data_IF_012417588720
#
_entry.id   IF_012417588720
#
_cell.length_a   1.000
_cell.length_b   1.000
_cell.length_c   1.000
_cell.angle_alpha   90.00
_cell.angle_beta   90.00
_cell.angle_gamma   90.00
#
_symmetry.space_group_name_H-M   'P 1'
#
loop_
_entity.id
_entity.type
_entity.pdbx_description
1 polymer ?
#
# COMPACT_ATOMS: atom_id res chain seq x y z
N UNK A 1 7.10 23.87 -26.74
CA UNK A 1 6.22 22.53 -26.41
C UNK A 1 6.76 22.81 -24.78
N UNK A 2 5.87 22.64 -23.50
CA UNK A 2 6.08 22.57 -22.59
C UNK A 2 6.64 21.54 -22.41
N UNK A 3 8.00 21.04 -21.22
CA UNK A 3 8.45 19.70 -20.93
C UNK A 3 7.96 19.55 -19.40
N UNK A 4 7.18 18.07 -19.83
CA UNK A 4 6.17 17.51 -18.54
C UNK A 4 7.14 16.47 -18.06
N UNK A 5 7.72 16.59 -16.50
CA UNK A 5 8.39 15.92 -15.60
C UNK A 5 7.97 15.01 -14.47
N UNK A 6 8.02 14.14 -13.79
CA UNK A 6 6.85 13.13 -13.15
C UNK A 6 7.67 13.11 -11.74
N UNK A 7 7.07 13.25 -10.82
CA UNK A 7 8.06 13.05 -9.61
C UNK A 7 7.11 12.44 -8.82
N UNK A 8 7.44 11.27 -7.83
CA UNK A 8 7.05 10.60 -6.31
C UNK A 8 7.58 11.24 -5.16
N UNK A 9 6.82 11.97 -4.16
CA UNK A 9 7.12 12.04 -3.00
C UNK A 9 6.71 10.85 -1.95
N UNK A 10 7.53 10.28 -1.39
CA UNK A 10 6.92 9.80 -0.07
C UNK A 10 6.90 10.36 1.21
N UNK A 11 6.07 10.01 1.49
CA UNK A 11 6.21 10.63 3.17
C UNK A 11 5.84 9.46 4.42
N UNK A 12 6.75 8.71 4.69
CA UNK A 12 6.62 7.34 5.93
C UNK A 12 6.28 8.24 6.95
N UNK A 13 5.01 8.13 7.96
CA UNK A 13 4.65 8.89 8.71
C UNK A 13 5.17 8.40 10.03
N UNK A 14 5.96 9.04 11.08
CA UNK A 14 6.40 8.61 12.09
C UNK A 14 5.54 8.09 13.23
N UNK A 15 5.19 7.20 13.27
CA UNK A 15 4.07 6.21 13.77
C UNK A 15 4.87 5.06 14.67
N UNK A 16 4.71 5.45 16.15
CA UNK A 16 5.86 4.39 16.89
C UNK A 16 5.63 3.06 16.52
N UNK A 17 4.34 2.48 16.14
CA UNK A 17 4.18 0.91 15.53
C UNK A 17 3.04 0.93 14.28
N UNK A 18 3.49 -0.32 13.82
CA UNK A 18 2.88 -0.59 12.55
C UNK A 18 3.51 0.38 11.35
N UNK A 19 2.48 0.45 10.22
CA UNK A 19 2.86 1.28 8.95
C UNK A 19 1.71 2.35 8.67
N UNK A 20 2.54 3.06 8.03
CA UNK A 20 1.97 4.20 7.45
C UNK A 20 2.67 5.39 6.49
N UNK A 21 2.62 5.19 5.10
CA UNK A 21 3.21 6.23 4.59
C UNK A 21 1.78 6.89 3.28
N UNK A 22 2.47 8.20 3.07
CA UNK A 22 1.60 8.69 1.98
C UNK A 22 2.59 9.08 0.63
N UNK A 23 2.15 8.93 -0.55
CA UNK A 23 2.55 9.15 -1.33
C UNK A 23 2.02 9.94 -2.59
N UNK A 24 2.55 11.02 -2.86
CA UNK A 24 2.01 11.53 -3.67
C UNK A 24 2.88 11.55 -5.51
N UNK A 25 2.07 11.61 -6.66
CA UNK A 25 2.27 11.64 -7.66
C UNK A 25 2.12 13.21 -8.29
N UNK A 26 3.04 13.91 -8.73
CA UNK A 26 3.39 15.30 -9.09
C UNK A 26 3.75 15.26 -10.19
N UNK A 27 3.22 16.21 -11.05
CA UNK A 27 3.53 16.75 -12.37
C UNK A 27 4.24 17.83 -12.49
N UNK A 28 5.27 18.19 -12.98
CA UNK A 28 5.97 19.63 -13.18
C UNK A 28 5.77 20.07 -14.40
N UNK A 29 5.11 21.12 -14.91
CA UNK A 29 4.80 21.58 -16.52
C UNK A 29 6.06 22.77 -15.89
N UNK A 30 7.14 22.76 -17.35
CA UNK A 30 8.22 23.93 -17.84
C UNK A 30 7.94 24.33 -19.01
N UNK A 31 7.36 25.58 -18.92
CA UNK A 31 7.15 26.64 -19.87
C UNK A 31 7.84 28.00 -19.61
N UNK A 32 8.66 28.23 -21.11
CA UNK A 32 9.26 29.63 -20.40
C UNK A 32 10.16 30.07 -19.47
N UNK A 33 10.78 29.08 -18.26
CA UNK A 33 11.51 29.27 -17.45
C UNK A 33 10.91 29.39 -16.44
N UNK A 34 9.30 28.84 -16.54
CA UNK A 34 8.42 29.04 -15.09
C UNK A 34 8.16 27.02 -15.23
N UNK A 35 7.87 26.80 -13.93
CA UNK A 35 7.80 25.72 -13.11
C UNK A 35 7.06 25.43 -12.51
N UNK A 36 5.82 24.84 -13.26
CA UNK A 36 4.77 24.38 -12.39
C UNK A 36 4.17 23.38 -11.63
N UNK A 37 4.19 23.15 -10.43
CA UNK A 37 3.90 21.76 -10.07
C UNK A 37 2.49 21.35 -9.32
N UNK A 38 2.46 20.49 -9.56
CA UNK A 38 1.06 19.79 -9.22
C UNK A 38 0.41 18.57 -9.33
N UNK A 39 -0.03 18.16 -7.66
CA UNK A 39 -0.20 16.87 -7.23
C UNK A 39 -1.15 16.29 -7.83
N UNK A 40 -1.04 15.16 -8.96
CA UNK A 40 -2.17 15.20 -9.56
C UNK A 40 -2.26 13.71 -8.87
N UNK A 41 -1.96 12.95 -7.68
CA UNK A 41 -2.38 11.74 -7.10
C UNK A 41 -2.11 11.89 -6.07
N UNK A 42 -3.00 11.49 -4.45
CA UNK A 42 -2.29 11.39 -3.42
C UNK A 42 -2.65 9.63 -2.93
N UNK A 43 -1.85 9.34 -2.48
CA UNK A 43 -2.41 7.65 -2.02
C UNK A 43 -1.78 7.80 -0.55
N UNK A 44 -2.95 7.17 0.25
CA UNK A 44 -2.81 6.79 1.77
C UNK A 44 -2.30 4.68 1.75
N UNK A 45 -1.31 4.48 2.51
CA UNK A 45 -1.31 3.13 2.22
C UNK A 45 -0.81 3.04 4.20
N UNK A 46 -1.92 2.06 4.56
CA UNK A 46 -2.19 1.98 6.21
C UNK A 46 -2.20 3.23 6.69
N UNK A 47 -2.67 3.39 8.21
CA UNK A 47 -2.88 4.39 9.01
C UNK A 47 -2.15 4.41 10.45
N UNK A 48 -1.26 3.01 10.87
CA UNK A 48 -1.07 2.87 11.90
C UNK A 48 -1.84 2.52 13.14
N UNK A 49 -0.84 2.37 14.34
CA UNK A 49 -2.38 2.18 15.36
C UNK A 49 -3.38 3.79 15.58
N UNK A 50 -3.89 3.84 16.36
CA UNK A 50 -4.85 4.48 16.69
C UNK A 50 -4.11 6.17 17.02
N UNK A 51 -2.93 6.29 16.94
CA UNK A 51 -2.16 7.88 17.46
C UNK A 51 -1.72 8.18 15.95
N UNK A 52 -1.76 7.13 14.81
CA UNK A 52 -1.21 7.88 13.54
C UNK A 52 -2.60 8.50 12.77
N UNK A 53 -3.56 8.41 12.91
CA UNK A 53 -5.05 9.54 12.80
C UNK A 53 -4.18 11.38 12.80
N UNK A 54 -3.67 10.97 14.27
CA UNK A 54 -3.38 13.00 13.89
C UNK A 54 -2.18 13.21 13.08
N UNK A 55 -1.13 12.10 12.15
CA UNK A 55 -0.30 12.41 11.54
C UNK A 55 -1.39 12.21 9.59
N UNK A 56 -2.05 11.78 10.23
CA UNK A 56 -3.18 11.77 8.50
C UNK A 56 -3.84 13.00 8.23
N UNK A 57 -4.40 13.25 9.56
CA UNK A 57 -4.86 14.42 9.63
C UNK A 57 -3.95 15.90 9.19
N UNK A 58 -2.51 16.08 9.74
CA UNK A 58 -1.99 16.55 9.13
C UNK A 58 -1.38 16.83 8.12
N UNK A 59 -1.46 15.23 6.98
CA UNK A 59 -0.90 15.60 6.07
C UNK A 59 -2.40 15.92 4.90
N UNK A 60 -3.55 15.66 5.52
CA UNK A 60 -4.57 16.57 4.96
C UNK A 60 -4.76 18.02 4.63
N UNK A 61 -4.52 18.59 6.24
CA UNK A 61 -4.53 19.89 6.18
C UNK A 61 -3.09 20.22 5.44
N UNK A 62 -2.05 19.63 5.07
CA UNK A 62 -0.76 19.94 4.11
C UNK A 62 -1.48 20.25 2.60
N UNK A 63 -1.91 19.02 2.37
CA UNK A 63 -2.33 18.42 0.64
C UNK A 63 -3.47 19.75 0.55
N UNK A 64 -4.59 20.00 1.36
CA UNK A 64 -5.73 21.45 1.86
C UNK A 64 -4.95 22.60 1.22
N UNK A 65 -3.75 22.80 2.24
CA UNK A 65 -3.59 24.25 2.07
C UNK A 65 -2.34 24.47 0.99
N UNK A 66 -1.96 23.30 0.08
CA UNK A 66 -1.74 23.46 -1.43
C UNK A 66 0.26 24.06 -1.35
N UNK A 67 0.76 24.28 -0.41
CA UNK A 67 2.20 24.34 -0.12
C UNK A 67 2.80 25.33 -0.97
N UNK A 68 3.67 24.60 -1.58
CA UNK A 68 4.51 24.82 -3.21
C UNK A 68 4.28 24.84 -4.82
N UNK A 69 2.72 24.06 -4.39
CA UNK A 69 2.27 23.28 -5.34
C UNK A 69 0.71 24.32 -6.20
N UNK A 70 0.43 24.28 -7.29
CA UNK A 70 -0.60 24.85 -7.92
C UNK A 70 -1.91 24.82 -7.55
N UNK A 71 -2.10 23.52 -7.10
CA UNK A 71 -3.25 23.24 -6.59
C UNK A 71 -3.55 22.34 -5.25
N UNK A 72 -4.69 22.34 -4.64
CA UNK A 72 -4.77 21.85 -3.62
C UNK A 72 -5.70 20.22 -3.96
N UNK A 73 -5.95 19.45 -2.88
CA UNK A 73 -6.17 18.05 -2.90
C UNK A 73 -7.18 18.47 -1.95
N UNK A 74 -8.41 17.81 -1.35
CA UNK A 74 -9.07 17.97 -0.43
C UNK A 74 -9.01 16.47 0.69
N UNK A 75 -8.47 15.04 0.10
CA UNK A 75 -8.62 14.08 0.46
C UNK A 75 -8.06 13.23 -0.20
N UNK A 76 -7.40 11.99 -0.04
CA UNK A 76 -6.99 10.98 -0.21
C UNK A 76 -7.74 10.15 -1.77
N UNK A 77 -7.24 10.57 -2.68
CA UNK A 77 -7.45 9.48 -4.18
C UNK A 77 -7.65 8.28 -3.66
N UNK A 78 -6.93 7.77 -3.48
CA UNK A 78 -7.09 6.19 -2.81
C UNK A 78 -6.60 5.78 -1.61
N UNK A 79 -6.67 5.07 -0.65
CA UNK A 79 -6.45 4.54 0.95
C UNK A 79 -6.22 2.61 0.21
N UNK A 80 -5.25 2.54 0.63
CA UNK A 80 -4.83 1.20 1.10
C UNK A 80 -4.14 0.52 2.22
N UNK A 81 -5.34 0.12 2.41
CA UNK A 81 -5.23 -1.19 3.89
C UNK A 81 -4.48 -2.44 3.22
N UNK A 82 -2.90 -2.27 3.66
CA UNK A 82 -2.28 -3.61 3.14
C UNK A 82 -2.85 -4.91 4.26
N UNK A 83 -3.35 -5.00 5.21
CA UNK A 83 -3.95 -5.83 6.23
C UNK A 83 -4.79 -5.35 7.25
N UNK A 84 -5.56 -6.27 8.28
CA UNK A 84 -6.35 -5.92 8.58
C UNK A 84 -5.98 -5.43 10.29
N UNK A 85 -4.33 -5.76 10.28
CA UNK A 85 -4.41 -5.70 12.25
C UNK A 85 -4.37 -4.12 12.36
N UNK A 86 -4.55 -4.09 13.88
CA UNK A 86 -5.00 -2.75 14.48
C UNK A 86 -3.86 -2.05 14.26
N UNK A 87 -2.09 -1.98 13.61
CA UNK A 87 -1.63 -1.52 13.62
C UNK A 87 -1.56 -0.90 11.90
N UNK A 88 -1.82 -1.40 11.39
CA UNK A 88 -2.59 -1.15 9.86
C UNK A 88 -3.75 -0.28 9.93
N UNK A 89 -4.59 -0.43 10.17
CA UNK A 89 -6.32 -0.25 9.87
C UNK A 89 -6.57 1.09 11.27
N UNK A 90 -5.97 1.14 12.32
CA UNK A 90 -6.29 1.72 13.78
C UNK A 90 -5.86 3.10 13.36
N UNK A 91 -5.14 3.70 12.81
CA UNK A 91 -4.87 4.85 12.54
C UNK A 91 -6.02 5.44 11.22
N UNK A 92 -6.42 4.81 10.52
CA UNK A 92 -7.56 5.29 9.14
C UNK A 92 -8.81 5.09 10.24
N UNK A 93 -9.08 3.99 10.81
CA UNK A 93 -10.56 4.10 11.45
C UNK A 93 -11.07 4.72 12.79
N UNK A 94 -9.83 6.11 13.20
CA UNK A 94 -9.55 6.20 14.22
C UNK A 94 -9.75 7.99 13.40
N UNK A 95 -9.24 7.88 12.27
CA UNK A 95 -9.86 9.22 11.45
C UNK A 95 -11.07 9.61 11.05
N UNK A 96 -11.44 8.50 10.27
CA UNK A 96 -12.62 8.13 9.52
C UNK A 96 -14.10 8.50 10.94
N UNK A 97 -13.54 7.96 12.20
CA UNK A 97 -14.48 7.94 13.31
C UNK A 97 -14.76 9.96 14.04
N UNK A 98 -13.55 10.62 13.98
CA UNK A 98 -13.17 11.46 14.00
C UNK A 98 -14.24 12.39 12.76
N UNK A 99 -13.46 11.96 11.71
CA UNK A 99 -14.66 13.23 11.04
C UNK A 99 -16.02 13.25 10.67
N UNK A 100 -16.50 11.54 11.06
CA UNK A 100 -18.04 11.30 10.78
C UNK A 100 -18.57 11.70 12.14
N UNK A 101 -18.07 11.95 13.77
CA UNK A 101 -18.24 12.61 14.80
C UNK A 101 -18.62 13.99 14.47
N UNK A 102 -17.66 14.73 14.03
CA UNK A 102 -17.87 16.21 13.64
C UNK A 102 -18.94 16.39 12.70
N UNK A 103 -19.59 15.48 11.64
CA UNK A 103 -19.55 15.85 10.62
C UNK A 103 -21.33 15.70 10.80
N UNK A 104 -21.15 14.59 11.65
CA UNK A 104 -22.80 14.19 12.04
C UNK A 104 -23.35 15.22 12.93
N UNK A 105 -22.72 15.64 14.03
CA UNK A 105 -23.19 15.91 15.29
C UNK A 105 -23.52 17.45 15.09
N UNK A 106 -22.87 17.79 14.44
CA UNK A 106 -23.11 19.48 13.34
C UNK A 106 -24.57 19.24 12.34
N UNK A 107 -24.72 18.17 11.46
CA UNK A 107 -25.57 17.61 10.65
C UNK A 107 -26.71 17.80 11.38
N UNK A 108 -26.69 17.38 12.31
CA UNK A 108 -28.07 16.34 13.28
C UNK A 108 -28.78 17.31 14.30
N UNK A 109 -27.59 18.54 14.41
CA UNK A 109 -27.96 19.85 14.90
C UNK A 109 -28.59 20.70 14.56
N UNK A 110 -28.08 20.89 12.95
CA UNK A 110 -28.64 21.66 12.15
C UNK A 110 -30.11 21.50 11.10
N UNK A 111 -30.45 19.98 11.42
CA UNK A 111 -31.75 19.63 10.58
C UNK A 111 -32.27 19.30 11.91
N UNK A 112 -31.85 19.11 12.96
CA UNK A 112 -32.87 18.81 13.96
C UNK A 112 -33.49 17.69 14.51
N UNK A 113 -32.49 16.45 13.75
CA UNK A 113 -33.01 14.96 13.54
C UNK A 113 -32.35 14.56 14.73
N UNK A 114 -33.89 13.80 15.22
CA UNK A 114 -33.34 12.78 16.80
C UNK A 114 -33.64 11.54 16.50
N UNK A 115 -33.59 10.96 14.96
CA UNK A 115 -34.17 9.71 14.81
C UNK A 115 -32.46 8.67 14.12
N UNK A 116 -32.48 8.12 14.11
CA UNK A 116 -30.94 7.37 13.70
C UNK A 116 -31.90 6.60 12.26
N UNK A 117 -32.78 6.56 12.19
CA UNK A 117 -33.55 5.82 10.81
C UNK A 117 -33.42 6.97 10.06
N UNK A 118 -33.64 8.42 10.69
CA UNK A 118 -33.78 9.28 9.60
C UNK A 118 -32.11 9.71 9.20
N UNK A 119 -31.31 9.62 10.43
CA UNK A 119 -30.19 9.89 9.80
C UNK A 119 -29.80 8.71 8.71
N UNK A 120 -30.13 7.87 9.01
CA UNK A 120 -29.72 6.81 7.97
C UNK A 120 -30.20 7.04 6.26
N UNK A 121 -31.27 7.44 6.57
CA UNK A 121 -31.62 7.24 5.10
C UNK A 121 -31.25 8.75 4.63
N UNK A 122 -31.02 10.04 5.26
CA UNK A 122 -30.11 11.06 4.66
C UNK A 122 -28.94 10.87 4.32
N UNK A 123 -27.79 10.02 4.93
CA UNK A 123 -26.61 9.25 5.03
C UNK A 123 -26.61 8.49 3.15
N UNK A 124 -27.52 7.43 3.13
CA UNK A 124 -27.32 6.91 1.68
C UNK A 124 -28.40 7.65 0.58
N UNK A 125 -29.23 8.66 0.88
CA UNK A 125 -29.79 9.60 0.42
C UNK A 125 -28.54 10.24 -0.44
N UNK A 126 -27.02 10.31 0.14
CA UNK A 126 -26.25 11.48 -0.29
C UNK A 126 -26.52 12.89 0.38
N UNK A 127 -27.42 13.17 1.32
CA UNK A 127 -27.79 14.51 2.10
C UNK A 127 -27.02 14.69 3.38
N UNK A 128 -26.13 13.78 3.79
CA UNK A 128 -24.50 14.46 5.12
C UNK A 128 -23.44 14.38 4.12
N UNK A 129 -23.08 15.66 4.38
CA UNK A 129 -22.03 16.22 3.76
C UNK A 129 -20.67 16.20 4.28
N UNK A 130 -20.04 14.51 3.82
CA UNK A 130 -18.89 13.86 4.57
C UNK A 130 -18.16 14.22 3.74
N UNK A 131 -17.06 15.43 3.71
CA UNK A 131 -15.60 16.12 3.58
C UNK A 131 -14.65 16.34 4.27
N UNK A 132 -14.43 15.04 4.50
CA UNK A 132 -13.24 14.56 5.15
C UNK A 132 -11.86 14.28 4.56
N UNK A 133 -11.29 13.20 5.10
CA UNK A 133 -9.94 13.28 3.42
C UNK A 133 -10.59 11.57 2.89
N UNK A 134 -11.73 11.37 2.88
CA UNK A 134 -12.19 11.18 1.61
C UNK A 134 -13.32 11.66 0.68
N UNK A 135 -13.86 11.22 0.23
CA UNK A 135 -15.30 11.38 -0.79
C UNK A 135 -15.66 10.12 -1.37
N UNK A 136 -16.29 10.15 -0.58
CA UNK A 136 -17.22 8.32 -1.15
C UNK A 136 -17.70 8.00 -2.39
N UNK A 137 -17.78 9.11 -3.14
CA UNK A 137 -18.21 8.86 -4.41
C UNK A 137 -16.36 9.14 -5.44
N UNK A 138 -15.35 9.44 -4.64
CA UNK A 138 -14.21 9.44 -5.68
C UNK A 138 -12.75 8.62 -5.00
N UNK A 139 -12.87 8.64 -3.59
CA UNK A 139 -11.92 7.99 -2.89
C UNK A 139 -11.61 6.26 -3.17
N UNK A 140 -11.04 5.72 -3.35
CA UNK A 140 -11.10 4.08 -3.57
C UNK A 140 -10.26 3.52 -2.57
N UNK A 141 -10.98 2.94 -1.86
CA UNK A 141 -10.11 1.76 -0.74
C UNK A 141 -9.66 0.15 -1.38
N UNK A 142 -8.41 0.07 -0.97
CA UNK A 142 -7.86 -1.26 -1.72
C UNK A 142 -7.73 -2.05 -0.77
N UNK A 143 -8.19 -3.09 -0.20
CA UNK A 143 -7.70 -4.23 1.33
C UNK A 143 -7.88 -5.54 0.59
N UNK A 144 -7.15 -6.87 1.46
CA UNK A 144 -7.22 -8.06 1.14
C UNK A 144 -8.66 -8.53 1.02
N UNK A 145 -8.48 -9.94 0.69
CA UNK A 145 -10.13 -10.55 1.04
C UNK A 145 -10.39 -10.67 2.11
N UNK A 146 -11.52 -10.58 2.17
CA UNK A 146 -12.85 -10.42 3.38
C UNK A 146 -12.97 -11.79 3.66
N UNK A 147 -13.39 -12.63 2.80
CA UNK A 147 -13.89 -13.96 3.10
C UNK A 147 -13.17 -15.10 2.52
N UNK A 148 -13.11 -15.90 2.77
CA UNK A 148 -12.75 -17.15 2.89
C UNK A 148 -12.98 -18.65 1.84
N UNK A 149 -14.67 -17.81 1.51
CA UNK A 149 -14.78 -18.65 0.39
C UNK A 149 -14.79 -18.25 -0.64
N UNK A 150 -14.38 -17.08 -1.18
CA UNK A 150 -13.86 -16.28 -2.36
C UNK A 150 -12.19 -16.87 -2.72
N UNK A 151 -11.34 -17.07 -1.41
CA UNK A 151 -9.69 -17.90 -1.87
C UNK A 151 -9.91 -19.08 -2.27
N UNK A 152 -9.59 -19.26 -3.90
CA UNK A 152 -8.98 -20.25 -4.21
C UNK A 152 -8.49 -21.40 -3.67
N UNK A 153 -7.75 -20.96 -2.30
CA UNK A 153 -6.85 -22.20 -2.01
C UNK A 153 -7.28 -22.83 -0.82
N UNK A 154 -7.81 -24.18 -0.84
CA UNK A 154 -8.47 -24.65 0.33
C UNK A 154 -7.30 -25.02 1.69
N UNK A 155 -5.92 -24.83 1.26
CA UNK A 155 -4.82 -24.49 1.84
C UNK A 155 -4.88 -23.48 2.99
N UNK A 156 -5.64 -22.51 2.72
CA UNK A 156 -5.43 -21.34 3.11
C UNK A 156 -6.96 -20.52 3.82
N UNK A 157 -7.98 -21.89 3.93
CA UNK A 157 -9.74 -21.18 3.92
C UNK A 157 -9.53 -20.62 5.87
N UNK A 158 -8.08 -20.90 6.63
CA UNK A 158 -7.71 -20.96 7.74
C UNK A 158 -7.77 -19.67 8.52
N UNK A 159 -6.86 -18.77 7.49
CA UNK A 159 -6.18 -17.69 7.49
C UNK A 159 -7.33 -16.03 6.67
N UNK A 160 -8.04 -15.92 7.58
CA UNK A 160 -9.12 -14.58 7.85
C UNK A 160 -7.96 -13.94 8.16
N UNK A 161 -8.26 -12.97 6.79
CA UNK A 161 -8.13 -11.17 7.29
C UNK A 161 -9.45 -10.59 7.45
N UNK A 162 -10.10 -11.13 8.51
CA UNK A 162 -11.59 -10.37 8.70
C UNK A 162 -11.29 -8.48 9.00
N UNK A 163 -11.85 -7.46 8.43
CA UNK A 163 -11.89 -6.62 9.02
C UNK A 163 -12.34 -6.36 10.29
N UNK A 164 -11.53 -5.65 10.93
CA UNK A 164 -12.81 -5.39 12.49
C UNK A 164 -14.05 -5.12 12.31
N UNK A 165 -14.99 -5.80 13.12
CA UNK A 165 -16.35 -5.63 13.61
C UNK A 165 -17.25 -4.72 13.04
N UNK A 166 -16.56 -3.40 12.73
CA UNK A 166 -17.14 -1.76 12.82
C UNK A 166 -17.15 -1.45 11.35
N UNK A 167 -16.80 -2.61 10.56
CA UNK A 167 -16.95 -2.42 9.10
C UNK A 167 -17.42 -3.19 8.09
N UNK A 168 -18.22 -2.72 7.20
CA UNK A 168 -19.05 -3.36 6.72
C UNK A 168 -18.78 -3.16 4.90
N UNK A 169 -18.86 -4.08 4.04
CA UNK A 169 -18.98 -3.60 2.43
C UNK A 169 -21.19 -3.79 2.64
N UNK A 170 -20.98 -3.22 1.17
CA UNK A 170 -22.34 -3.09 0.19
C UNK A 170 -22.07 -3.26 -1.08
N UNK A 171 -22.59 -4.02 -1.78
CA UNK A 171 -22.58 -4.41 -3.02
C UNK A 171 -23.32 -3.35 -3.69
N UNK A 172 -22.71 -2.45 -4.56
CA UNK A 172 -23.56 -1.42 -5.38
C UNK A 172 -24.05 -2.06 -6.62
N UNK A 173 -24.56 -1.62 -7.67
CA UNK A 173 -25.16 -1.98 -8.86
C UNK A 173 -23.30 -2.37 -9.96
N UNK A 174 -23.19 -3.38 -10.90
CA UNK A 174 -22.68 -3.56 -11.93
C UNK A 174 -21.34 -4.32 -10.68
N UNK A 175 -21.70 -4.54 -9.87
CA UNK A 175 -20.64 -5.79 -9.03
C UNK A 175 -19.42 -4.52 -8.36
N UNK A 176 -19.89 -3.41 -7.95
CA UNK A 176 -18.84 -2.16 -7.34
C UNK A 176 -19.57 -2.13 -5.96
N UNK A 177 -18.61 -2.57 -5.32
CA UNK A 177 -18.05 -2.76 -3.84
C UNK A 177 -17.91 -1.18 -3.07
N UNK A 178 -19.11 -0.85 -1.76
CA UNK A 178 -18.62 0.70 -0.72
C UNK A 178 -18.52 -0.35 0.52
N UNK A 179 -17.05 0.41 0.67
CA UNK A 179 -17.29 0.10 2.52
C UNK A 179 -17.47 1.11 3.02
N UNK A 180 -18.31 0.44 4.19
CA UNK A 180 -19.06 1.63 5.32
C UNK A 180 -18.36 0.94 6.65
N UNK A 181 -18.41 2.48 7.56
CA UNK A 181 -17.89 2.00 8.77
C UNK A 181 -19.49 2.57 9.39
N UNK A 182 -19.21 1.38 10.86
CA UNK A 182 -20.49 1.41 11.64
C UNK A 182 -19.92 2.85 13.10
N UNK A 183 -20.84 3.37 13.06
CA UNK A 183 -20.98 4.64 13.76
C UNK A 183 -22.24 4.64 15.37
N UNK A 184 -21.61 4.78 16.78
CA UNK A 184 -22.83 4.43 17.60
C UNK A 184 -23.18 6.22 17.74
N UNK A 185 -24.38 6.47 17.56
CA UNK A 185 -24.93 7.70 18.04
C UNK A 185 -25.39 7.65 19.58
N UNK A 186 -24.48 7.40 20.48
CA UNK A 186 -24.76 7.79 22.17
C UNK A 186 -26.13 6.54 22.40
N UNK A 187 -27.31 7.24 23.06
CA UNK A 187 -27.80 6.18 23.05
C UNK A 187 -29.30 5.91 21.94
N UNK A 188 -28.98 6.57 20.89
CA UNK A 188 -29.97 6.70 19.87
C UNK A 188 -29.90 5.45 18.74
N UNK A 189 -28.85 5.39 19.00
CA UNK A 189 -28.32 3.79 18.09
C UNK A 189 -27.12 3.46 17.21
N UNK A 190 -27.18 2.67 16.29
CA UNK A 190 -25.76 2.17 15.21
C UNK A 190 -26.08 3.00 13.58
N UNK A 191 -25.57 3.26 13.09
CA UNK A 191 -25.53 4.01 11.65
C UNK A 191 -24.38 3.40 11.04
N UNK A 192 -24.07 3.19 9.47
CA UNK A 192 -23.63 2.79 8.51
C UNK A 192 -22.94 4.03 7.74
N UNK A 193 -21.85 4.89 8.06
CA UNK A 193 -21.47 5.93 6.95
C UNK A 193 -20.80 5.02 5.43
N UNK A 194 -20.90 5.41 4.70
CA UNK A 194 -19.80 5.12 3.32
C UNK A 194 -18.64 5.76 3.36
N UNK A 195 -17.25 5.02 3.24
CA UNK A 195 -16.03 5.90 3.19
C UNK A 195 -15.64 5.66 1.70
N UNK A 196 -16.08 4.88 0.95
CA UNK A 196 -15.37 4.56 -0.37
C UNK A 196 -15.56 3.76 -1.26
N UNK A 197 -15.41 3.57 -2.34
CA UNK A 197 -15.48 2.32 -3.13
C UNK A 197 -14.45 1.58 -3.07
N UNK A 198 -14.65 0.82 -2.53
CA UNK A 198 -13.84 -0.51 -2.53
C UNK A 198 -13.56 -1.87 -3.57
N UNK A 199 -12.04 -1.84 -3.99
CA UNK A 199 -11.65 -3.10 -4.61
C UNK A 199 -10.63 -3.90 -3.60
N UNK A 200 -11.27 -5.31 -3.77
CA UNK A 200 -10.55 -6.29 -2.64
C UNK A 200 -10.16 -7.65 -3.53
N UNK A 201 -9.15 -8.23 -3.35
CA UNK A 201 -8.97 -9.36 -3.91
C UNK A 201 -7.80 -9.80 -4.96
N UNK A 202 -7.92 -11.03 -5.62
CA UNK A 202 -7.51 -10.89 -7.42
C UNK A 202 -7.80 -9.48 -8.03
N UNK A 203 -8.69 -8.96 -7.58
CA UNK A 203 -8.68 -8.18 -8.49
C UNK A 203 -8.00 -6.83 -8.51
N UNK A 204 -7.39 -6.55 -7.57
CA UNK A 204 -6.28 -6.05 -7.07
C UNK A 204 -4.92 -6.18 -7.70
N UNK A 205 -4.66 -7.24 -8.14
CA UNK A 205 -3.15 -7.82 -8.90
C UNK A 205 -3.00 -7.44 -10.45
N UNK A 206 -1.82 -6.37 -10.56
CA UNK A 206 -1.65 -5.38 -11.98
C UNK A 206 -2.47 -4.32 -11.68
N UNK A 207 -3.13 -3.74 -10.23
CA UNK A 207 -3.83 -2.36 -10.74
C UNK A 207 -2.75 -1.30 -10.22
N UNK A 208 -2.78 -0.06 -11.37
CA UNK A 208 -2.17 0.90 -10.52
C UNK A 208 -2.98 1.84 -9.58
N UNK A 209 -2.61 2.06 -8.27
CA UNK A 209 -2.86 2.94 -7.36
C UNK A 209 -3.23 4.11 -7.49
N UNK A 210 -2.00 4.96 -8.31
CA UNK A 210 -2.39 5.85 -8.46
C UNK A 210 -3.88 6.69 -9.92
N UNK A 211 -4.05 5.87 -10.59
CA UNK A 211 -4.85 5.48 -11.83
C UNK A 211 -6.70 4.72 -11.48
N UNK A 212 -6.16 4.24 -10.89
CA UNK A 212 -7.03 2.48 -11.18
C UNK A 212 -7.33 2.21 -11.82
N UNK A 213 -6.29 2.21 -12.67
CA UNK A 213 -5.97 1.57 -13.88
C UNK A 213 -5.30 0.17 -13.97
N UNK A 214 -5.62 -0.84 -14.97
CA UNK A 214 -4.33 -1.73 -15.10
C UNK A 214 -3.77 -1.44 -16.15
N UNK A 215 -1.96 -1.22 -16.67
CA UNK A 215 -1.38 -1.37 -17.26
C UNK A 215 -1.70 -2.67 -18.76
N UNK A 216 -2.45 -3.65 -17.73
CA UNK A 216 -2.18 -4.64 -18.62
C UNK A 216 -3.74 -5.64 -18.42
N UNK A 217 -4.42 -6.15 -19.12
CA UNK A 217 -5.78 -6.52 -18.60
C UNK A 217 -5.52 -8.06 -18.36
N UNK A 218 -4.14 -8.44 -18.43
CA UNK A 218 -4.12 -9.73 -17.28
C UNK A 218 -3.00 -9.67 -16.37
N UNK A 219 -3.28 -9.73 -15.37
CA UNK A 219 -1.79 -9.52 -14.43
C UNK A 219 -0.72 -10.03 -14.63
N UNK A 220 -0.84 -11.66 -15.15
CA UNK A 220 0.34 -12.45 -15.55
C UNK A 220 1.01 -12.43 -16.26
N UNK A 221 0.76 -11.50 -17.06
CA UNK A 221 1.53 -10.49 -18.32
C UNK A 221 2.67 -9.21 -17.76
N UNK A 222 2.50 -9.03 -16.67
CA UNK A 222 3.58 -8.29 -16.19
C UNK A 222 4.35 -9.00 -15.31
N UNK A 223 5.60 -9.82 -16.08
CA UNK A 223 6.44 -11.01 -15.98
C UNK A 223 7.59 -10.01 -14.86
N UNK A 224 7.94 -9.11 -14.94
CA UNK A 224 9.15 -8.04 -14.23
C UNK A 224 8.47 -6.86 -13.98
N UNK A 225 9.25 -5.71 -13.03
CA UNK A 225 9.42 -4.65 -13.62
C UNK A 225 9.75 -3.82 -14.61
N UNK A 226 10.72 -4.49 -15.24
CA UNK A 226 10.75 -4.31 -16.49
C UNK A 226 9.78 -4.16 -17.55
N UNK A 227 9.16 -5.52 -17.95
CA UNK A 227 7.98 -5.51 -18.05
C UNK A 227 7.07 -4.38 -18.37
N UNK A 228 6.94 -3.95 -17.00
CA UNK A 228 5.54 -2.99 -16.71
C UNK A 228 6.19 -1.45 -16.98
N UNK A 229 7.34 -1.36 -16.87
CA UNK A 229 8.47 -0.04 -17.45
C UNK A 229 8.07 0.12 -18.71
N UNK A 230 8.72 -1.12 -19.74
CA UNK A 230 8.39 -0.60 -21.84
C UNK A 230 7.00 -0.82 -21.61
N UNK A 231 6.16 -0.98 -20.80
CA UNK A 231 4.24 -1.07 -21.02
C UNK A 231 3.86 0.81 -21.13
N UNK A 232 4.21 1.42 -20.02
CA UNK A 232 4.44 2.78 -19.46
C UNK A 232 4.82 3.97 -20.46
N UNK A 233 5.59 3.39 -21.62
CA UNK A 233 6.38 4.32 -22.44
C UNK A 233 5.50 5.61 -22.68
N UNK A 234 6.27 6.93 -21.95
CA UNK A 234 5.62 7.81 -22.16
C UNK A 234 4.17 8.59 -21.26
N UNK A 235 3.82 7.35 -20.07
CA UNK A 235 3.35 7.80 -18.98
C UNK A 235 3.67 8.33 -18.01
N UNK A 236 2.93 8.47 -16.80
CA UNK A 236 3.57 8.54 -15.27
C UNK A 236 3.78 7.56 -14.89
N UNK A 237 4.15 7.36 -13.89
CA UNK A 237 5.03 6.15 -12.83
C UNK A 237 3.58 5.79 -12.19
N UNK A 238 4.09 4.29 -12.19
CA UNK A 238 2.57 3.76 -11.55
C UNK A 238 2.99 2.74 -10.14
N UNK A 239 1.86 3.10 -9.02
CA UNK A 239 1.73 2.17 -7.85
C UNK A 239 1.12 1.03 -8.25
N UNK A 240 2.17 0.30 -8.75
CA UNK A 240 1.41 -1.63 -9.25
C UNK A 240 1.51 -2.53 -8.29
N UNK A 241 -0.19 -2.90 -7.99
CA UNK A 241 -0.12 -3.99 -7.13
C UNK A 241 0.93 -5.02 -7.74
N UNK A 242 2.22 -5.98 -6.92
CA UNK A 242 2.27 -6.86 -7.56
C UNK A 242 2.20 -8.22 -6.88
N UNK A 243 1.73 -8.11 -5.30
CA UNK A 243 0.80 -9.21 -4.98
C UNK A 243 -0.35 -8.99 -4.28
N UNK A 244 -1.56 -9.82 -3.69
CA UNK A 244 -1.89 -9.85 -3.04
C UNK A 244 -2.79 -11.08 -2.20
N UNK A 245 -2.76 -11.44 -1.04
CA UNK A 245 -3.19 -13.00 -0.57
C UNK A 245 -2.62 -14.05 -1.17
N UNK A 246 -1.46 -13.83 -1.23
CA UNK A 246 -0.08 -15.02 -1.53
C UNK A 246 -0.23 -15.20 -3.29
N UNK A 247 -0.88 -14.42 -3.99
CA UNK A 247 -0.91 -14.57 -5.55
C UNK A 247 0.14 -13.14 -6.14
N UNK A 248 1.16 -13.63 -6.96
CA UNK A 248 2.00 -12.64 -7.39
C UNK A 248 1.57 -12.82 -8.46
N UNK A 249 1.95 -11.15 -9.29
CA UNK A 249 1.50 -11.26 -10.85
C UNK A 249 1.51 -12.16 -11.91
N UNK A 250 2.69 -12.88 -11.41
CA UNK A 250 3.66 -13.69 -12.19
C UNK A 250 3.48 -14.92 -11.76
N UNK A 251 2.79 -15.76 -11.22
CA UNK A 251 2.91 -16.47 -9.64
C UNK A 251 3.50 -18.17 -10.60
N UNK A 252 3.36 -18.93 -11.03
CA UNK A 252 3.66 -20.06 -11.68
C UNK A 252 4.95 -20.02 -12.65
N UNK A 253 5.03 -19.10 -13.34
CA UNK A 253 6.48 -18.20 -13.90
C UNK A 253 7.61 -17.86 -13.53
N UNK A 254 6.83 -17.23 -11.73
CA UNK A 254 8.15 -17.03 -10.40
C UNK A 254 8.65 -18.35 -9.95
N UNK A 255 7.31 -19.22 -9.63
CA UNK A 255 7.98 -20.48 -9.00
C UNK A 255 8.67 -21.43 -10.02
N UNK A 256 8.74 -21.46 -10.80
CA UNK A 256 9.13 -22.43 -12.13
C UNK A 256 10.57 -21.52 -12.83
N UNK A 257 10.63 -20.36 -11.72
CA UNK A 257 12.02 -19.57 -12.21
C UNK A 257 13.54 -20.76 -11.55
N UNK A 258 14.24 -21.70 -12.29
CA UNK A 258 15.32 -22.24 -12.08
C UNK A 258 16.48 -21.99 -11.89
N UNK A 259 16.39 -20.73 -12.87
CA UNK A 259 17.59 -19.83 -13.15
C UNK A 259 18.48 -19.47 -11.86
N UNK A 260 19.66 -18.88 -12.37
CA UNK A 260 20.79 -18.72 -11.08
C UNK A 260 20.61 -17.24 -11.10
N UNK A 261 20.34 -16.44 -10.14
CA UNK A 261 20.05 -14.79 -9.60
C UNK A 261 21.72 -14.96 -9.13
N UNK A 262 22.26 -13.65 -9.93
CA UNK A 262 23.51 -13.13 -10.23
C UNK A 262 23.15 -12.00 -8.49
N UNK A 263 23.58 -12.20 -7.64
CA UNK A 263 23.69 -11.11 -6.54
C UNK A 263 24.93 -10.36 -6.89
N UNK A 264 25.38 -9.09 -7.30
CA UNK A 264 26.28 -7.99 -7.73
C UNK A 264 26.96 -8.34 -6.27
N UNK A 265 28.03 -9.27 -6.08
CA UNK A 265 29.02 -9.15 -4.62
C UNK A 265 29.19 -7.45 -4.05
N UNK A 266 29.69 -7.07 -4.95
CA UNK A 266 30.05 -5.55 -4.27
C UNK A 266 28.85 -4.73 -4.07
N UNK A 267 27.91 -4.59 -4.27
CA UNK A 267 26.38 -3.96 -3.60
C UNK A 267 25.98 -4.51 -2.52
N UNK A 268 26.13 -6.39 -2.21
CA UNK A 268 25.42 -7.23 -1.29
C UNK A 268 27.21 -6.22 -0.22
N UNK A 269 27.71 -5.92 -0.05
CA UNK A 269 28.80 -5.32 0.39
C UNK A 269 28.20 -3.79 0.98
N UNK A 270 27.53 -2.85 0.26
CA UNK A 270 26.72 -1.85 0.20
C UNK A 270 25.50 -2.10 1.01
N UNK A 271 24.75 -2.83 1.09
CA UNK A 271 23.92 -2.98 2.49
C UNK A 271 24.23 -3.44 3.66
N UNK A 272 24.31 -1.90 4.51
CA UNK A 272 24.52 -2.04 5.85
C UNK A 272 23.18 -1.62 6.62
N UNK A 273 22.74 -2.81 7.08
CA UNK A 273 22.07 -2.47 7.76
C UNK A 273 22.34 -1.71 8.95
N UNK A 274 22.07 -0.59 9.32
CA UNK A 274 22.07 0.30 10.30
C UNK A 274 21.58 -0.61 11.63
N UNK A 275 22.43 -1.46 12.27
CA UNK A 275 21.84 -1.71 13.68
C UNK A 275 22.20 -0.73 13.97
N UNK A 276 20.48 -0.24 14.74
CA UNK A 276 20.75 0.24 15.60
C UNK A 276 21.42 0.09 17.16
N UNK A 277 21.97 1.39 17.75
CA UNK A 277 22.74 1.12 18.41
C UNK A 277 22.49 0.88 19.84
N UNK A 278 21.32 0.63 19.78
CA UNK A 278 20.52 -0.07 20.82
C UNK A 278 20.27 -1.51 21.17
N UNK A 279 20.80 -2.21 19.97
CA UNK A 279 20.68 -3.98 20.38
C UNK A 279 21.88 -4.35 20.92
N UNK A 280 22.84 -3.71 21.48
CA UNK A 280 23.88 -4.31 22.01
C UNK A 280 23.64 -4.99 23.05
N UNK A 281 21.85 -4.54 24.23
CA UNK A 281 21.89 -5.06 25.47
C UNK A 281 21.21 -6.65 25.19
N UNK A 282 20.97 -6.95 24.20
CA UNK A 282 20.03 -8.15 23.42
C UNK A 282 20.51 -9.46 23.43
N UNK A 283 21.42 -10.16 23.81
CA UNK A 283 22.51 -11.17 23.58
C UNK A 283 22.01 -11.93 22.53
N UNK A 284 22.52 -11.40 21.06
CA UNK A 284 22.63 -12.51 20.16
C UNK A 284 23.41 -13.41 20.37
N UNK A 285 23.42 -14.68 19.88
CA UNK A 285 24.63 -15.80 20.00
C UNK A 285 25.62 -15.32 19.19
N UNK A 286 26.72 -15.12 19.68
CA UNK A 286 27.99 -15.35 19.31
C UNK A 286 28.03 -16.34 18.56
N UNK A 287 28.13 -16.82 17.16
CA UNK A 287 28.81 -17.94 16.31
C UNK A 287 30.14 -17.57 16.41
N UNK A 288 30.40 -18.32 17.52
CA UNK A 288 32.18 -18.18 17.83
C UNK A 288 32.43 -19.81 16.25
N UNK A 289 33.26 -19.33 15.55
CA UNK A 289 33.70 -20.30 14.97
C UNK A 289 35.07 -21.18 15.97
N UNK A 290 35.30 -22.44 15.83
CA UNK A 290 35.99 -22.87 16.79
C UNK A 290 37.39 -22.56 16.53
N UNK A 291 38.24 -21.70 15.45
CA UNK A 291 38.93 -21.03 15.19
C UNK A 291 39.63 -19.58 15.32
N UNK A 292 39.21 -18.57 15.83
CA UNK A 292 38.89 -17.82 16.22
C UNK A 292 39.67 -17.49 15.02
N UNK A 293 38.92 -17.28 13.92
CA UNK A 293 39.25 -16.30 13.16
C UNK A 293 38.14 -15.91 13.15
N UNK A 294 37.78 -13.92 12.87
CA UNK A 294 36.64 -13.21 12.29
C UNK A 294 36.24 -13.86 10.75
N UNK A 295 35.47 -15.03 11.05
CA UNK A 295 34.83 -15.05 9.60
C UNK A 295 34.34 -13.84 9.11
N UNK A 296 34.55 -13.21 7.76
CA UNK A 296 33.66 -12.31 7.05
C UNK A 296 32.83 -13.85 6.93
N UNK A 297 31.69 -13.73 7.65
CA UNK A 297 30.74 -14.40 7.56
C UNK A 297 30.10 -14.27 6.33
N UNK A 298 30.10 -14.88 5.38
CA UNK A 298 29.42 -15.25 3.49
C UNK A 298 27.96 -14.65 4.46
N UNK A 299 27.68 -13.21 3.95
CA UNK A 299 26.31 -12.66 4.04
C UNK A 299 25.43 -13.51 3.19
N UNK A 300 24.94 -14.39 3.29
CA UNK A 300 23.90 -15.03 2.73
C UNK A 300 22.69 -14.63 3.06
N UNK A 301 21.71 -13.91 1.83
CA UNK A 301 20.44 -13.52 2.41
C UNK A 301 19.72 -14.73 2.40
N UNK A 302 19.14 -15.04 3.40
CA UNK A 302 18.59 -15.95 3.95
C UNK A 302 17.83 -15.45 4.46
N UNK A 303 16.40 -15.71 4.01
CA UNK A 303 15.22 -15.53 4.83
C UNK A 303 15.24 -15.85 5.78
N UNK A 304 14.55 -15.04 6.93
CA UNK A 304 14.42 -15.63 8.80
C UNK A 304 12.69 -16.32 8.29
N UNK A 305 13.11 -17.68 8.00
CA UNK A 305 11.78 -19.05 8.45
C UNK A 305 11.32 -18.47 9.71
N UNK A 306 9.94 -17.61 9.87
CA UNK A 306 9.27 -17.35 11.12
C UNK A 306 7.62 -17.45 10.43
N UNK A 307 7.04 -17.85 11.37
CA UNK A 307 5.47 -18.00 11.49
C UNK A 307 4.96 -16.38 11.46
N UNK A 308 4.46 -16.64 10.09
CA UNK A 308 3.93 -15.27 9.96
C UNK A 308 2.10 -15.84 10.02
N UNK A 309 1.06 -14.79 10.79
CA UNK A 309 -0.28 -14.58 10.85
C UNK A 309 -0.91 -14.34 9.43
N UNK A 310 -1.83 -15.72 9.81
CA UNK A 310 -3.13 -15.63 8.32
C UNK A 310 -3.17 -14.06 7.74
N UNK A 311 -3.75 -13.23 8.86
CA UNK A 311 -3.37 -11.27 8.17
C UNK A 311 -2.45 -11.23 7.26
N UNK A 312 -0.93 -11.37 7.76
CA UNK A 312 -0.35 -10.93 6.90
C UNK A 312 0.70 -11.56 5.97
N UNK A 313 -0.09 -12.54 5.94
CA UNK A 313 -0.01 -13.59 4.38
C UNK A 313 -1.10 -12.83 3.51
N UNK A 314 -2.03 -12.77 3.88
CA UNK A 314 -3.04 -12.04 3.49
C UNK A 314 -3.02 -10.20 2.67
N UNK A 315 -1.36 -10.22 3.17
CA UNK A 315 -1.13 -8.77 2.67
C UNK A 315 -1.32 -8.08 0.71
N UNK A 316 -1.20 -7.05 0.89
CA UNK A 316 -1.09 -6.26 0.05
C UNK A 316 0.56 -5.63 -0.84
N UNK A 317 0.92 -6.35 -1.84
CA UNK A 317 2.31 -5.74 -2.22
C UNK A 317 2.39 -5.02 -2.99
N UNK A 318 2.46 -3.68 -3.10
CA UNK A 318 2.70 -2.81 -4.55
C UNK A 318 4.46 -2.28 -4.34
N UNK A 319 4.60 -1.56 -5.86
CA UNK A 319 6.10 -0.76 -6.51
C UNK A 319 5.32 0.13 -7.03
N UNK A 320 6.36 1.07 -6.78
CA UNK A 320 6.09 1.87 -7.37
C UNK A 320 7.61 2.34 -9.14
N UNK A 321 7.18 2.12 -9.81
CA UNK A 321 7.56 1.57 -11.38
C UNK A 321 7.41 3.02 -12.19
N UNK A 322 8.86 3.07 -12.45
CA UNK A 322 8.94 4.35 -13.43
C UNK A 322 8.63 3.70 -15.04
N UNK A 323 8.89 4.45 -15.82
CA UNK A 323 8.80 4.25 -17.38
C UNK A 323 9.76 4.62 -17.49
N UNK A 324 11.07 3.69 -18.48
CA UNK A 324 12.32 3.98 -19.20
C UNK A 324 12.75 3.12 -19.79
N UNK A 325 13.13 3.74 -20.84
CA UNK A 325 13.83 2.89 -22.04
C UNK A 325 15.06 2.43 -21.76
N UNK A 326 15.85 2.71 -20.56
CA UNK A 326 17.17 2.28 -20.14
C UNK A 326 17.18 1.28 -19.27
N UNK A 327 16.00 1.05 -18.87
CA UNK A 327 16.10 -0.63 -17.74
C UNK A 327 14.95 -0.16 -16.71
N UNK A 328 14.39 -0.99 -15.94
CA UNK A 328 13.51 -0.64 -14.86
C UNK A 328 13.69 0.11 -13.93
N UNK A 329 13.16 1.13 -13.10
CA UNK A 329 13.64 1.82 -12.05
C UNK A 329 12.25 1.34 -11.11
N UNK A 330 12.91 1.10 -10.14
CA UNK A 330 11.78 1.01 -8.93
C UNK A 330 12.21 1.98 -7.90
N UNK A 331 11.40 3.04 -7.54
CA UNK A 331 11.51 3.71 -6.40
C UNK A 331 11.15 3.13 -4.92
N UNK A 332 9.76 2.17 -4.82
CA UNK A 332 9.27 2.04 -3.34
C UNK A 332 9.00 0.95 -3.88
N UNK A 333 9.15 -0.11 -2.88
CA UNK A 333 8.48 -1.31 -2.72
C UNK A 333 7.77 -1.51 -1.16
N UNK A 334 6.85 -1.74 -1.51
CA UNK A 334 5.53 -2.28 0.13
C UNK A 334 5.10 -3.12 0.20
N UNK A 335 5.62 -4.22 0.71
CA UNK A 335 5.17 -5.75 0.84
C UNK A 335 4.59 -6.06 1.84
N UNK A 336 4.06 -4.40 3.04
CA UNK A 336 3.21 -5.09 4.36
C UNK A 336 4.24 -6.04 5.19
N UNK A 337 3.49 -6.65 5.80
CA UNK A 337 3.95 -8.21 6.79
C UNK A 337 4.19 -9.04 5.80
N UNK A 338 4.06 -9.38 4.77
CA UNK A 338 4.41 -10.26 3.76
C UNK A 338 5.16 -11.76 4.72
N UNK A 339 4.69 -12.56 4.42
CA UNK A 339 5.70 -13.80 4.51
C UNK A 339 6.71 -14.17 4.31
N UNK A 340 8.10 -14.36 4.38
CA UNK A 340 9.01 -14.82 3.81
C UNK A 340 9.09 -15.64 2.21
N UNK A 341 8.28 -16.77 1.94
CA UNK A 341 7.60 -17.28 0.87
C UNK A 341 7.54 -16.07 -0.38
N UNK A 342 6.73 -15.28 0.21
CA UNK A 342 5.81 -14.02 -0.53
C UNK A 342 7.09 -13.16 -1.08
N UNK A 343 7.85 -12.75 -0.08
CA UNK A 343 8.67 -11.46 -0.31
C UNK A 343 9.88 -12.32 -1.33
N UNK A 344 10.36 -13.73 -1.10
CA UNK A 344 11.45 -13.94 -1.67
C UNK A 344 10.52 -14.37 -3.07
N UNK A 345 9.12 -14.44 -3.48
CA UNK A 345 8.48 -14.78 -5.24
C UNK A 345 8.47 -13.54 -4.94
N UNK A 346 8.67 -12.25 -4.98
CA UNK A 346 8.33 -10.83 -5.11
C UNK A 346 10.11 -10.15 -5.77
N UNK A 347 10.62 -10.75 -4.88
CA UNK A 347 12.44 -11.00 -5.17
C UNK A 347 12.80 -11.46 -6.42
N UNK A 348 12.28 -12.33 -6.73
CA UNK A 348 12.69 -13.24 -7.88
C UNK A 348 11.45 -12.48 -9.07
N UNK A 349 10.41 -12.30 -8.92
CA UNK A 349 10.08 -11.43 -10.08
C UNK A 349 10.12 -10.26 -10.27
N UNK A 350 10.86 -9.45 -9.15
CA UNK A 350 11.80 -8.23 -9.37
C UNK A 350 12.92 -8.18 -10.02
N UNK A 351 13.26 -9.29 -10.91
CA UNK A 351 14.90 -9.34 -11.96
C UNK A 351 14.31 -9.60 -12.89
N UNK A 352 15.66 -8.97 -13.86
CA UNK A 352 15.55 -9.08 -15.54
C UNK A 352 16.57 -10.04 -16.05
N UNK A 353 16.24 -10.95 -16.99
CA UNK A 353 16.84 -11.64 -17.85
C UNK A 353 17.74 -10.64 -18.30
N UNK A 354 18.92 -11.42 -18.13
CA UNK A 354 20.57 -10.59 -18.31
C UNK A 354 20.59 -11.02 -20.47
N UNK A 355 21.29 -10.64 -20.91
CA UNK A 355 21.60 -10.97 -22.27
C UNK A 355 22.23 -12.55 -22.44
N UNK A 356 22.45 -13.01 -21.73
CA UNK A 356 22.91 -14.98 -21.46
C UNK A 356 21.44 -15.49 -22.10
N UNK A 357 20.03 -14.77 -21.63
CA UNK A 357 18.68 -15.48 -21.69
C UNK A 357 19.04 -16.40 -20.54
N UNK A 358 19.62 -16.73 -19.74
CA UNK A 358 19.71 -17.63 -18.55
C UNK A 358 19.86 -17.06 -17.33
N UNK A 359 20.53 -16.04 -16.89
CA UNK A 359 21.13 -15.58 -15.87
C UNK A 359 20.17 -14.27 -15.40
N UNK A 360 19.52 -14.18 -14.60
CA UNK A 360 19.27 -12.92 -13.84
C UNK A 360 19.18 -12.11 -13.32
N UNK A 361 19.07 -10.50 -13.42
CA UNK A 361 19.72 -9.67 -12.30
C UNK A 361 18.84 -9.03 -12.08
N UNK A 362 18.30 -8.59 -9.84
CA UNK A 362 18.17 -7.75 -9.48
C UNK A 362 17.47 -6.50 -10.07
N UNK A 363 16.21 -5.99 -10.10
CA UNK A 363 15.92 -4.85 -10.71
C UNK A 363 16.44 -3.78 -9.03
N UNK A 364 17.48 -2.32 -9.70
CA UNK A 364 17.45 -1.08 -8.79
C UNK A 364 16.30 -1.22 -8.28
N UNK A 365 16.03 -0.84 -6.66
CA UNK A 365 15.33 -0.59 -5.78
C UNK A 365 15.70 0.32 -4.86
N UNK A 366 15.28 1.71 -5.18
CA UNK A 366 16.13 2.82 -4.40
C UNK A 366 15.07 3.04 -2.72
N UNK A 367 13.81 2.58 -2.59
CA UNK A 367 14.13 2.33 -1.00
C UNK A 367 13.17 0.75 -1.10
N UNK A 368 13.42 0.37 -0.09
CA UNK A 368 12.44 -1.17 0.63
C UNK A 368 11.59 -0.87 1.88
N UNK A 369 10.48 -1.24 2.00
CA UNK A 369 10.06 -1.39 3.38
C UNK A 369 10.71 -2.59 3.38
N UNK A 370 10.99 -3.50 4.56
CA UNK A 370 11.11 -4.60 5.14
C UNK A 370 10.27 -5.23 5.84
N UNK A 371 9.49 -6.01 5.99
CA UNK A 371 8.43 -6.53 6.74
C UNK A 371 9.36 -6.85 8.19
N UNK A 372 8.42 -7.33 9.15
CA UNK A 372 8.81 -7.49 10.39
C UNK A 372 10.12 -9.00 10.06
N UNK A 373 9.57 -9.44 9.51
CA UNK A 373 10.57 -10.60 9.06
C UNK A 373 12.23 -10.51 8.21
N UNK A 374 12.23 -9.04 7.70
CA UNK A 374 13.28 -8.43 6.64
C UNK A 374 14.68 -8.26 7.36
N UNK A 375 15.53 -9.54 7.03
CA UNK A 375 17.01 -8.35 7.47
C UNK A 375 17.67 -8.35 6.05
#
# INVERSE_FOLDING_TARGET
MANEEWEVQSHHLNIDEGDAAVHLLIKHTTARRNTVSRIEKAVLIDGGRVEGQGHIKSMVNHLRHGGDYDNQLQYFDTIVITHWDGDHVGGINAYFREEITRVTLKYVEEEEIEDVDVLQRRIDRNLVPFTGAWNKSFTHIYAPYWNVEDSNTEKYKEVTAEPPGHWEFTELPNNVYQLRLRYTWGDKGDFWVPVGVLGTGKSLLGMDFFTHQRPYTNAHEAESPGTVSKRLRGASPVMFCVAVDMIVCAQKKVQDRKDHMEWDKKNLNNIQLKMAKHSQSMGFPKINDSKGHRAQGEVNPSSITGNTTGNNEASIGCMIIWPNNAGPRVTHCFFGDMGDEMEENILLWATEVTSDGVTRTPVKMDCIKLSHHGQ
#
